data_IF_130261932794
#
_entry.id   IF_130261932794
#
_cell.length_a   1.000
_cell.length_b   1.000
_cell.length_c   1.000
_cell.angle_alpha   90.00
_cell.angle_beta   90.00
_cell.angle_gamma   90.00
#
_symmetry.space_group_name_H-M   'P 1'
#
loop_
_entity.id
_entity.type
_entity.pdbx_description
1 polymer ?
#
# COMPACT_ATOMS: atom_id res chain seq x y z
N UNK A 1 -43.26 8.83 53.15
CA UNK A 1 -43.05 7.82 52.47
C UNK A 1 -41.28 8.43 51.64
N UNK A 2 -40.02 8.14 52.27
CA UNK A 2 -39.08 8.22 51.61
C UNK A 2 -38.11 7.55 52.77
N UNK A 3 -36.98 7.10 53.43
CA UNK A 3 -36.12 6.50 53.72
C UNK A 3 -35.67 5.66 55.58
N UNK A 4 -36.16 4.68 54.84
CA UNK A 4 -35.56 3.30 56.03
C UNK A 4 -35.01 2.31 55.01
N UNK A 5 -35.13 2.04 53.64
CA UNK A 5 -34.69 1.13 53.34
C UNK A 5 -32.61 0.90 53.10
N UNK A 6 -32.13 1.94 52.90
CA UNK A 6 -31.26 1.52 52.51
C UNK A 6 -29.62 1.91 53.39
N UNK A 7 -30.41 1.67 54.88
CA UNK A 7 -29.18 1.87 55.85
C UNK A 7 -29.09 0.06 56.47
N UNK A 8 -29.52 -0.68 55.91
CA UNK A 8 -29.58 -2.46 56.54
C UNK A 8 -28.07 -3.09 56.00
N UNK A 9 -27.56 -2.41 54.42
CA UNK A 9 -26.71 -3.20 53.46
C UNK A 9 -24.98 -2.96 54.39
N UNK A 10 -24.91 -1.92 55.19
CA UNK A 10 -23.58 -1.42 55.41
C UNK A 10 -23.08 -2.01 56.78
N UNK A 11 -23.94 -3.01 57.45
CA UNK A 11 -23.74 -3.44 58.78
C UNK A 11 -22.99 -4.88 58.59
N UNK A 12 -22.72 -5.51 57.53
CA UNK A 12 -21.93 -6.71 57.22
C UNK A 12 -20.75 -6.61 57.20
N UNK A 13 -20.09 -5.45 57.14
CA UNK A 13 -18.50 -4.63 57.22
C UNK A 13 -17.78 -5.23 58.08
N UNK A 14 -17.59 -6.01 59.19
CA UNK A 14 -16.65 -6.04 60.20
C UNK A 14 -16.84 -7.40 60.89
N UNK A 15 -16.28 -8.99 60.66
CA UNK A 15 -15.64 -9.79 61.36
C UNK A 15 -15.48 -11.37 60.57
N UNK A 16 -14.09 -10.95 60.29
CA UNK A 16 -12.79 -11.71 60.26
C UNK A 16 -11.63 -11.40 60.23
N UNK A 17 -11.09 -11.09 61.60
CA UNK A 17 -9.56 -11.21 61.97
C UNK A 17 -9.32 -12.47 62.73
N UNK A 18 -8.41 -13.66 61.74
CA UNK A 18 -8.45 -14.36 62.21
C UNK A 18 -6.72 -15.64 61.86
N UNK A 19 -5.96 -14.94 62.54
CA UNK A 19 -4.31 -15.79 62.28
C UNK A 19 -3.71 -15.54 61.38
N UNK A 20 -3.06 -14.80 61.53
CA UNK A 20 -1.33 -15.32 61.17
C UNK A 20 -1.01 -16.16 61.80
N UNK A 21 -0.83 -17.48 61.69
CA UNK A 21 0.10 -18.57 62.07
C UNK A 21 1.72 -18.23 61.08
N UNK A 22 2.73 -18.00 62.48
CA UNK A 22 3.59 -17.82 61.83
C UNK A 22 4.30 -19.38 61.67
N UNK A 23 4.56 -19.61 60.15
CA UNK A 23 5.32 -21.09 60.29
C UNK A 23 6.17 -20.30 59.09
N UNK A 24 7.76 -20.15 59.80
CA UNK A 24 8.98 -21.15 59.81
C UNK A 24 9.11 -21.50 58.17
N UNK A 25 10.25 -20.65 57.86
CA UNK A 25 11.25 -20.77 56.51
C UNK A 25 10.57 -22.25 56.13
N UNK A 26 10.55 -22.14 54.97
CA UNK A 26 10.75 -23.70 53.69
C UNK A 26 11.81 -22.54 53.31
N UNK A 27 13.06 -22.50 53.16
CA UNK A 27 13.68 -22.17 51.92
C UNK A 27 13.72 -23.27 50.91
N UNK A 28 12.60 -22.94 50.00
CA UNK A 28 12.23 -23.19 48.08
C UNK A 28 13.59 -23.37 47.38
N UNK A 29 14.90 -24.22 48.30
CA UNK A 29 15.52 -23.89 46.60
C UNK A 29 14.41 -24.52 45.41
N UNK A 30 14.36 -23.30 44.99
CA UNK A 30 13.80 -23.07 42.91
C UNK A 30 15.30 -23.20 42.68
N UNK A 31 15.78 -24.25 42.51
CA UNK A 31 16.69 -25.18 41.86
C UNK A 31 16.01 -24.71 40.29
N UNK A 32 16.42 -23.58 39.72
CA UNK A 32 16.21 -22.49 38.36
C UNK A 32 16.14 -23.80 37.60
N UNK A 33 15.19 -24.16 36.92
CA UNK A 33 15.38 -25.60 35.53
C UNK A 33 16.07 -24.53 34.46
N UNK A 34 17.26 -24.83 34.36
CA UNK A 34 17.43 -24.44 33.17
C UNK A 34 16.64 -24.20 31.85
N UNK A 35 15.59 -23.72 30.77
CA UNK A 35 14.76 -23.57 30.04
C UNK A 35 15.20 -24.66 28.61
N UNK A 36 16.15 -25.33 29.00
CA UNK A 36 16.67 -26.53 27.36
C UNK A 36 16.38 -27.97 27.63
N UNK A 37 16.04 -28.34 28.88
CA UNK A 37 15.13 -29.56 28.85
C UNK A 37 14.40 -30.29 28.03
N UNK A 38 14.54 -30.43 26.77
CA UNK A 38 13.98 -31.49 25.85
C UNK A 38 13.15 -32.22 26.43
N UNK A 39 11.93 -33.18 26.52
CA UNK A 39 11.73 -34.28 27.32
C UNK A 39 12.48 -35.17 26.55
N UNK A 40 12.76 -36.01 27.40
CA UNK A 40 13.36 -37.18 27.93
C UNK A 40 14.62 -37.78 26.62
N UNK A 41 14.83 -37.07 25.41
CA UNK A 41 15.58 -37.64 24.13
C UNK A 41 16.35 -36.89 24.01
N UNK A 42 18.11 -37.81 24.10
CA UNK A 42 19.06 -37.15 23.53
C UNK A 42 19.42 -36.31 22.53
N UNK A 43 18.32 -35.40 21.70
CA UNK A 43 18.82 -35.06 20.95
C UNK A 43 18.47 -33.27 20.58
N UNK A 44 19.83 -33.10 20.19
CA UNK A 44 20.31 -31.52 19.98
C UNK A 44 19.50 -30.89 18.65
N UNK A 45 19.13 -29.72 19.00
CA UNK A 45 18.36 -29.10 17.32
C UNK A 45 18.84 -27.59 17.57
N UNK A 46 19.99 -26.68 16.72
CA UNK A 46 20.12 -25.49 16.81
C UNK A 46 19.98 -25.83 15.77
N UNK A 47 19.20 -23.80 15.63
CA UNK A 47 18.87 -23.08 14.47
C UNK A 47 20.35 -21.56 14.38
N UNK A 48 20.72 -21.71 13.11
CA UNK A 48 21.44 -20.91 12.22
C UNK A 48 20.42 -19.72 11.08
N UNK A 49 21.04 -19.05 10.94
CA UNK A 49 20.29 -17.60 10.24
C UNK A 49 21.50 -17.45 8.87
N UNK A 50 21.80 -17.67 8.17
CA UNK A 50 22.92 -17.53 6.95
C UNK A 50 23.04 -16.11 6.68
N UNK A 51 21.87 -15.39 6.43
CA UNK A 51 21.20 -14.26 6.59
C UNK A 51 21.01 -13.13 6.84
N UNK A 52 21.52 -13.20 8.88
CA UNK A 52 21.46 -12.53 9.85
C UNK A 52 22.40 -11.42 9.29
N UNK A 53 22.61 -10.43 10.03
CA UNK A 53 23.09 -9.23 10.54
C UNK A 53 23.83 -9.16 11.65
N UNK A 54 25.03 -8.43 11.99
CA UNK A 54 25.37 -8.03 13.24
C UNK A 54 24.63 -7.96 14.09
N UNK A 55 24.04 -6.74 13.69
CA UNK A 55 22.57 -6.12 14.33
C UNK A 55 21.59 -7.01 14.87
N UNK A 56 21.85 -8.37 14.45
CA UNK A 56 20.26 -9.31 14.82
C UNK A 56 19.99 -9.89 13.26
N UNK A 57 18.73 -10.80 13.37
CA UNK A 57 17.75 -11.24 12.68
C UNK A 57 16.69 -10.35 12.16
N UNK A 58 16.92 -9.89 10.98
CA UNK A 58 15.63 -9.28 10.21
C UNK A 58 14.89 -10.37 9.58
N UNK A 59 13.50 -10.10 9.30
CA UNK A 59 12.55 -10.63 8.89
C UNK A 59 12.14 -9.68 7.93
N UNK A 60 12.72 -9.85 6.09
CA UNK A 60 12.33 -9.25 5.17
C UNK A 60 10.67 -9.36 5.00
N UNK A 61 9.63 -8.54 4.95
CA UNK A 61 8.54 -8.97 4.16
C UNK A 61 8.68 -9.21 3.13
N UNK A 62 7.60 -10.05 2.24
CA UNK A 62 7.82 -10.49 1.07
C UNK A 62 8.82 -10.79 0.49
N UNK A 63 9.97 -11.20 1.13
CA UNK A 63 10.88 -11.99 0.87
C UNK A 63 11.00 -13.38 2.32
N UNK A 64 11.56 -14.93 1.33
CA UNK A 64 11.85 -15.63 2.53
C UNK A 64 13.27 -16.01 3.11
N UNK A 65 12.97 -16.50 4.20
CA UNK A 65 13.81 -15.91 5.49
C UNK A 65 14.45 -17.41 5.47
N UNK A 66 15.64 -17.66 5.13
CA UNK A 66 16.41 -19.02 5.41
C UNK A 66 16.78 -19.77 6.92
N UNK A 67 16.27 -20.10 7.50
CA UNK A 67 17.36 -20.60 8.88
C UNK A 67 17.68 -22.28 8.01
N UNK A 68 18.50 -22.52 8.98
CA UNK A 68 19.30 -23.89 8.82
C UNK A 68 19.59 -24.64 10.19
N UNK A 69 18.59 -25.26 10.53
CA UNK A 69 18.44 -26.32 11.48
C UNK A 69 19.20 -27.09 11.19
N UNK A 70 20.41 -27.20 12.93
CA UNK A 70 21.31 -28.55 12.45
C UNK A 70 20.60 -29.69 13.95
N UNK A 71 20.65 -30.73 13.41
CA UNK A 71 20.19 -31.75 14.49
C UNK A 71 21.40 -32.37 14.66
N UNK A 72 21.59 -32.94 16.21
CA UNK A 72 22.99 -33.98 16.51
C UNK A 72 21.51 -35.12 17.32
N UNK A 73 21.72 -36.36 16.53
CA UNK A 73 21.27 -37.70 17.48
C UNK A 73 22.33 -38.20 18.26
N UNK A 74 22.37 -38.33 19.51
CA UNK A 74 22.92 -38.66 20.93
C UNK A 74 22.46 -39.64 21.64
N UNK A 75 20.81 -40.39 20.68
CA UNK A 75 20.39 -41.76 21.13
C UNK A 75 21.08 -42.87 20.51
N UNK A 76 21.03 -44.14 21.12
CA UNK A 76 21.76 -45.18 20.45
C UNK A 76 20.74 -45.88 19.31
N UNK A 77 19.67 -44.64 18.87
CA UNK A 77 18.91 -45.29 18.29
C UNK A 77 18.13 -44.14 17.22
N UNK A 78 17.95 -44.89 15.51
CA UNK A 78 17.43 -43.46 14.84
C UNK A 78 16.32 -42.81 15.13
N UNK A 79 15.88 -41.78 14.98
CA UNK A 79 15.37 -40.77 15.39
C UNK A 79 14.65 -40.31 13.83
N UNK A 80 13.33 -39.99 13.04
CA UNK A 80 12.76 -39.05 12.45
C UNK A 80 12.42 -37.80 12.15
N UNK A 81 13.00 -37.35 12.12
CA UNK A 81 12.54 -35.73 11.67
C UNK A 81 11.42 -35.31 11.09
N UNK A 82 10.33 -35.06 11.72
CA UNK A 82 8.97 -35.01 10.87
C UNK A 82 8.94 -33.91 10.10
N UNK A 83 8.63 -32.41 11.20
CA UNK A 83 8.29 -31.50 10.47
C UNK A 83 8.83 -30.13 11.71
N UNK A 84 9.04 -29.36 10.98
CA UNK A 84 9.81 -27.61 11.43
C UNK A 84 8.66 -27.00 11.60
N UNK A 85 8.54 -26.30 12.16
CA UNK A 85 7.50 -25.24 12.29
C UNK A 85 8.19 -24.18 13.29
N UNK A 86 7.21 -22.96 13.50
CA UNK A 86 7.54 -21.80 14.20
C UNK A 86 6.27 -20.74 14.12
N UNK A 87 6.66 -19.98 15.38
CA UNK A 87 5.90 -19.05 15.91
C UNK A 87 6.21 -18.00 15.92
N UNK A 88 5.74 -16.51 15.85
CA UNK A 88 6.47 -15.91 16.26
C UNK A 88 5.50 -14.75 17.92
N UNK A 89 5.58 -14.38 18.65
CA UNK A 89 5.17 -13.78 19.74
C UNK A 89 5.43 -12.74 20.02
N UNK A 90 4.88 -11.88 20.66
CA UNK A 90 4.76 -10.96 21.13
C UNK A 90 6.17 -10.42 21.84
N UNK A 91 6.86 -9.79 22.39
CA UNK A 91 7.96 -9.04 23.27
C UNK A 91 7.97 -9.28 24.20
N UNK A 92 6.75 -9.07 25.19
CA UNK A 92 6.03 -9.31 26.48
C UNK A 92 6.47 -10.30 26.63
N UNK A 93 7.61 -10.86 27.90
CA UNK A 93 7.69 -11.88 28.92
C UNK A 93 6.25 -11.83 29.31
N UNK A 94 6.13 -11.53 30.13
CA UNK A 94 4.90 -11.21 31.17
C UNK A 94 3.48 -12.14 30.99
N UNK A 95 3.55 -11.51 29.61
CA UNK A 95 2.15 -12.09 29.01
C UNK A 95 2.30 -12.55 27.54
N UNK A 96 2.91 -13.70 27.26
CA UNK A 96 3.24 -14.05 25.90
C UNK A 96 1.96 -14.33 25.09
N UNK A 97 1.96 -13.85 23.70
CA UNK A 97 0.78 -13.96 23.25
C UNK A 97 1.22 -14.47 21.90
N UNK A 98 0.77 -15.58 21.13
CA UNK A 98 1.08 -15.66 19.73
C UNK A 98 0.67 -14.52 18.99
N UNK A 99 1.86 -13.48 18.04
CA UNK A 99 0.95 -12.75 17.41
C UNK A 99 0.75 -13.58 15.63
N UNK A 100 1.74 -14.79 15.34
CA UNK A 100 1.75 -15.59 13.79
C UNK A 100 2.05 -16.88 14.39
N UNK A 101 1.49 -17.31 13.80
CA UNK A 101 1.80 -19.40 13.05
C UNK A 101 2.95 -19.14 12.23
N UNK A 102 4.41 -19.46 11.97
CA UNK A 102 4.52 -19.85 10.52
C UNK A 102 4.14 -21.14 9.63
N UNK A 103 4.56 -20.76 9.00
CA UNK A 103 4.68 -22.10 7.81
C UNK A 103 5.19 -23.57 8.20
N UNK A 104 4.73 -24.43 8.25
CA UNK A 104 5.20 -26.24 8.72
C UNK A 104 6.13 -26.81 7.72
N UNK A 105 7.01 -27.10 7.58
CA UNK A 105 7.79 -27.82 6.42
C UNK A 105 8.00 -29.11 7.36
N UNK A 106 7.64 -30.02 6.04
CA UNK A 106 7.87 -31.32 6.35
C UNK A 106 9.08 -32.10 5.81
N UNK A 107 9.77 -33.05 6.24
CA UNK A 107 11.50 -33.98 6.08
C UNK A 107 10.79 -35.02 5.93
N UNK A 108 10.77 -35.90 7.15
CA UNK A 108 10.50 -37.67 7.11
C UNK A 108 11.70 -37.65 6.88
N UNK A 109 12.93 -37.34 7.63
CA UNK A 109 14.09 -37.96 7.32
C UNK A 109 14.98 -38.37 8.42
N UNK A 110 15.45 -39.51 8.24
CA UNK A 110 15.90 -40.32 9.60
C UNK A 110 17.02 -39.97 9.64
N UNK A 111 17.26 -39.85 10.65
CA UNK A 111 18.71 -39.30 11.80
C UNK A 111 19.06 -40.63 12.34
N UNK A 112 20.49 -41.24 11.90
CA UNK A 112 21.31 -42.28 12.81
C UNK A 112 21.37 -42.14 14.11
N UNK A 113 22.28 -42.95 14.67
CA UNK A 113 22.45 -42.88 15.79
C UNK A 113 24.05 -42.19 15.94
N UNK A 114 23.85 -41.07 16.49
CA UNK A 114 25.33 -40.30 16.46
C UNK A 114 25.36 -39.68 15.17
N UNK A 115 24.72 -39.12 14.69
CA UNK A 115 24.69 -38.51 13.17
C UNK A 115 24.73 -37.50 13.38
N UNK A 116 24.85 -36.14 12.78
CA UNK A 116 24.54 -34.83 12.82
C UNK A 116 23.93 -34.29 11.30
N UNK A 117 22.59 -33.97 10.98
CA UNK A 117 22.33 -33.41 9.77
C UNK A 117 21.84 -32.05 9.80
N UNK A 118 22.04 -31.35 8.86
CA UNK A 118 21.54 -29.93 8.82
C UNK A 118 20.54 -30.18 7.93
N UNK A 119 19.33 -29.24 7.76
CA UNK A 119 17.64 -29.37 7.03
C UNK A 119 17.58 -27.49 6.90
N UNK A 120 17.52 -27.22 5.69
CA UNK A 120 16.81 -25.26 6.14
C UNK A 120 15.58 -25.63 5.74
N UNK A 121 15.38 -24.81 6.63
CA UNK A 121 13.79 -24.34 6.92
C UNK A 121 13.59 -23.07 6.14
N UNK A 122 12.39 -22.82 5.10
CA UNK A 122 12.23 -21.39 4.33
C UNK A 122 10.95 -21.17 5.17
N UNK A 123 10.73 -19.86 5.08
CA UNK A 123 9.69 -19.26 5.83
C UNK A 123 9.34 -18.37 5.49
N UNK A 124 8.19 -17.15 5.20
CA UNK A 124 8.02 -15.96 4.51
C UNK A 124 6.81 -15.33 5.35
N UNK A 125 7.28 -13.94 6.13
CA UNK A 125 5.95 -13.03 6.55
C UNK A 125 5.86 -11.71 5.90
N UNK A 126 4.55 -11.47 6.56
CA UNK A 126 3.89 -10.25 5.99
C UNK A 126 3.05 -9.33 6.99
N UNK A 127 4.12 -8.46 7.76
CA UNK A 127 3.04 -7.69 9.09
C UNK A 127 3.78 -6.67 8.79
N UNK A 128 3.23 -5.64 9.72
CA UNK A 128 3.58 -4.45 9.99
C UNK A 128 5.18 -4.20 10.70
N UNK A 129 6.06 -3.29 10.31
CA UNK A 129 7.16 -3.52 11.15
C UNK A 129 7.33 -3.63 12.88
N UNK A 130 7.75 -4.30 13.42
CA UNK A 130 7.69 -4.72 14.58
C UNK A 130 9.05 -5.49 15.40
N UNK A 131 9.15 -5.34 16.38
CA UNK A 131 10.31 -6.51 16.92
C UNK A 131 9.19 -7.09 17.64
N UNK A 132 9.17 -8.52 17.27
CA UNK A 132 8.92 -10.28 18.07
C UNK A 132 9.57 -10.97 18.20
N UNK A 133 9.29 -11.74 19.25
CA UNK A 133 9.83 -13.37 19.74
C UNK A 133 9.98 -13.84 18.57
N UNK A 134 10.86 -14.87 18.08
CA UNK A 134 11.00 -16.14 17.32
C UNK A 134 10.87 -17.20 17.88
N UNK A 135 9.82 -18.16 17.87
CA UNK A 135 10.14 -19.28 18.38
C UNK A 135 10.23 -20.61 17.51
N UNK A 136 11.27 -21.19 16.93
CA UNK A 136 11.18 -22.48 16.43
C UNK A 136 11.47 -23.67 16.87
N UNK A 137 10.68 -24.75 16.32
CA UNK A 137 10.42 -26.71 17.17
C UNK A 137 10.21 -27.09 16.06
N UNK A 138 11.26 -28.30 15.75
CA UNK A 138 11.26 -29.10 15.18
C UNK A 138 10.41 -30.44 16.20
N UNK A 139 9.72 -31.21 15.45
CA UNK A 139 8.83 -32.39 15.77
C UNK A 139 9.45 -33.33 15.00
N UNK A 140 10.14 -34.40 16.31
CA UNK A 140 11.49 -35.82 15.95
C UNK A 140 10.03 -36.41 16.39
N UNK A 141 10.09 -38.07 15.40
CA UNK A 141 9.28 -39.36 15.81
C UNK A 141 10.62 -40.46 16.49
N UNK A 142 10.70 -40.50 17.44
CA UNK A 142 11.29 -42.37 17.99
C UNK A 142 10.32 -43.49 18.58
N UNK A 143 10.25 -44.68 18.30
CA UNK A 143 9.63 -45.15 18.45
C UNK A 143 7.76 -45.42 18.81
N UNK A 144 7.47 -44.30 17.52
CA UNK A 144 6.15 -44.03 17.31
C UNK A 144 5.09 -43.19 18.35
N UNK A 145 6.34 -42.20 19.16
CA UNK A 145 6.10 -41.73 20.04
C UNK A 145 7.16 -40.18 19.06
N UNK A 146 5.87 -38.64 19.57
CA UNK A 146 6.63 -37.92 19.09
C UNK A 146 7.27 -36.50 20.25
N UNK A 147 8.41 -36.11 19.94
CA UNK A 147 9.10 -35.09 20.83
C UNK A 147 8.99 -33.55 19.91
N UNK A 148 8.57 -32.87 20.52
CA UNK A 148 8.82 -31.13 20.46
C UNK A 148 9.92 -31.05 20.63
N UNK A 149 11.04 -30.62 20.09
CA UNK A 149 12.39 -30.06 20.39
C UNK A 149 12.85 -28.66 20.40
N UNK A 150 12.86 -27.70 20.77
CA UNK A 150 12.81 -26.05 20.64
C UNK A 150 14.03 -25.93 20.00
N UNK A 151 14.22 -25.59 18.90
CA UNK A 151 15.39 -25.00 17.47
C UNK A 151 15.94 -23.76 17.68
N UNK A 152 15.43 -22.81 18.07
CA UNK A 152 15.34 -21.28 18.35
C UNK A 152 14.29 -20.59 19.51
N UNK A 153 14.97 -19.91 20.13
CA UNK A 153 14.55 -18.94 21.16
C UNK A 153 14.70 -17.23 20.83
N UNK A 154 14.36 -16.44 20.29
CA UNK A 154 15.26 -14.91 20.31
C UNK A 154 14.23 -13.96 19.72
N UNK A 155 14.36 -12.49 19.67
CA UNK A 155 13.87 -11.50 19.34
C UNK A 155 14.68 -11.49 17.51
N UNK A 156 13.84 -11.21 17.10
CA UNK A 156 13.48 -10.67 15.63
C UNK A 156 12.95 -9.46 15.22
N UNK A 157 13.64 -9.04 14.26
CA UNK A 157 12.78 -7.86 13.75
C UNK A 157 12.01 -7.67 12.48
N UNK A 158 10.78 -7.23 12.03
CA UNK A 158 10.29 -7.46 10.76
C UNK A 158 10.20 -6.44 10.29
N UNK A 159 10.60 -6.00 9.41
CA UNK A 159 11.36 -5.07 8.21
C UNK A 159 10.88 -4.96 6.96
N UNK A 160 10.65 -3.75 6.46
CA UNK A 160 9.92 -3.93 4.85
C UNK A 160 11.01 -4.18 4.19
N UNK A 161 10.83 -4.28 2.48
CA UNK A 161 11.95 -4.52 1.80
C UNK A 161 12.82 -2.95 1.51
N UNK A 162 13.84 -2.60 1.23
CA UNK A 162 14.09 -1.44 0.44
C UNK A 162 13.64 -1.01 -0.63
N UNK A 163 12.65 -0.09 -0.53
CA UNK A 163 11.85 0.24 -2.04
C UNK A 163 13.13 0.63 -2.92
N UNK A 164 12.81 0.53 -4.06
CA UNK A 164 14.04 1.31 -5.24
C UNK A 164 12.95 2.48 -6.15
N UNK A 165 14.05 3.51 -5.82
CA UNK A 165 13.38 4.84 -6.09
C UNK A 165 13.62 4.48 -7.58
N UNK A 166 14.49 3.86 -8.49
CA UNK A 166 15.10 3.59 -9.46
C UNK A 166 14.04 2.26 -10.52
N UNK A 167 13.03 2.05 -9.34
CA UNK A 167 11.95 1.01 -10.24
C UNK A 167 11.24 1.91 -11.74
N UNK A 168 11.27 1.85 -12.46
CA UNK A 168 10.59 2.27 -13.95
C UNK A 168 9.30 2.10 -13.90
N UNK A 169 8.37 1.04 -12.83
CA UNK A 169 7.16 1.64 -12.99
C UNK A 169 6.37 2.67 -11.90
N UNK A 170 7.70 3.06 -11.08
CA UNK A 170 7.56 4.04 -10.01
C UNK A 170 7.85 5.29 -10.37
N UNK A 171 9.07 5.11 -11.32
CA UNK A 171 9.38 6.47 -12.11
C UNK A 171 8.61 6.61 -13.06
N UNK A 172 8.27 5.92 -14.04
CA UNK A 172 6.76 6.32 -14.78
C UNK A 172 5.63 6.81 -13.84
N UNK A 173 4.77 6.35 -12.78
CA UNK A 173 3.97 6.93 -11.75
C UNK A 173 4.49 8.26 -11.63
N UNK A 174 5.72 8.79 -11.18
CA UNK A 174 5.65 10.23 -10.80
C UNK A 174 6.36 10.77 -12.06
N UNK A 175 6.18 10.49 -13.11
CA UNK A 175 6.31 11.18 -14.18
C UNK A 175 5.07 11.36 -14.76
N UNK A 176 4.48 10.61 -14.79
CA UNK A 176 3.03 10.98 -14.81
C UNK A 176 1.90 11.84 -13.88
N UNK A 177 2.36 11.78 -12.55
CA UNK A 177 1.63 12.56 -11.66
C UNK A 177 2.70 14.00 -11.90
N UNK A 178 3.66 14.32 -12.09
CA UNK A 178 4.36 15.39 -12.47
C UNK A 178 4.02 16.40 -14.46
N UNK A 179 3.49 15.47 -15.09
CA UNK A 179 2.42 15.67 -16.15
C UNK A 179 0.93 16.60 -16.22
N UNK A 180 0.07 15.10 -15.16
CA UNK A 180 -1.08 15.72 -14.83
C UNK A 180 -1.13 17.15 -14.00
N UNK A 181 -0.06 17.17 -13.16
CA UNK A 181 -0.07 18.43 -12.21
C UNK A 181 0.41 19.77 -13.05
N UNK A 182 1.24 19.49 -14.14
CA UNK A 182 1.67 20.70 -14.78
C UNK A 182 0.49 20.92 -16.19
N UNK A 183 -0.09 19.96 -16.28
CA UNK A 183 -1.31 19.88 -17.69
C UNK A 183 -2.57 21.05 -16.23
N UNK A 184 -2.68 20.28 -15.51
CA UNK A 184 -3.47 21.10 -14.43
C UNK A 184 -3.33 22.92 -14.33
N UNK A 185 -2.39 22.91 -13.78
CA UNK A 185 -1.28 24.28 -13.21
C UNK A 185 -1.69 24.93 -14.97
N UNK A 186 -1.03 24.65 -15.75
CA UNK A 186 -1.16 24.82 -17.32
C UNK A 186 -2.62 25.61 -18.05
N UNK A 187 -3.52 24.70 -17.31
CA UNK A 187 -5.01 24.86 -17.94
C UNK A 187 -5.47 25.82 -16.81
N UNK A 188 -5.23 25.67 -15.59
CA UNK A 188 -5.53 27.32 -14.86
C UNK A 188 -4.74 28.50 -15.35
N UNK A 189 -3.74 28.29 -15.55
CA UNK A 189 -2.72 29.14 -16.27
C UNK A 189 -3.67 29.95 -17.42
N UNK A 190 -3.96 29.48 -18.48
CA UNK A 190 -4.49 29.81 -19.59
C UNK A 190 -5.89 30.50 -18.91
N UNK A 191 -6.56 29.80 -18.43
CA UNK A 191 -7.92 29.92 -18.55
C UNK A 191 -8.17 31.38 -17.02
N UNK A 192 -7.12 31.17 -16.25
CA UNK A 192 -7.26 32.59 -14.83
C UNK A 192 -6.47 33.21 -14.92
N UNK A 193 -5.17 33.40 -15.41
CA UNK A 193 -4.09 34.30 -15.41
C UNK A 193 -3.93 34.58 -16.50
N UNK A 194 -3.72 33.96 -17.68
CA UNK A 194 -3.69 34.56 -19.32
C UNK A 194 -4.06 35.66 -19.50
N UNK A 195 -5.58 35.74 -19.40
CA UNK A 195 -6.40 36.87 -19.50
C UNK A 195 -6.21 38.24 -19.51
N UNK A 196 -5.18 38.24 -18.40
CA UNK A 196 -4.98 39.82 -17.31
C UNK A 196 -3.39 40.28 -18.02
N UNK A 197 -3.05 39.37 -19.07
CA UNK A 197 -1.85 40.06 -19.56
C UNK A 197 -2.36 40.53 -20.48
N UNK A 198 -1.35 41.79 -21.35
CA UNK A 198 -1.71 42.02 -22.43
C UNK A 198 -1.22 41.20 -23.79
N UNK A 199 -2.59 41.03 -24.56
CA UNK A 199 -1.90 39.99 -25.67
C UNK A 199 -1.26 40.82 -26.67
N UNK A 200 0.09 40.88 -27.09
CA UNK A 200 0.62 41.37 -28.30
C UNK A 200 -0.09 40.89 -29.40
N UNK A 201 -0.97 41.64 -30.16
CA UNK A 201 -2.02 41.56 -31.30
C UNK A 201 -0.26 41.53 -32.13
N UNK A 202 -0.55 40.51 -32.77
CA UNK A 202 0.01 40.24 -34.16
C UNK A 202 -0.50 41.10 -35.41
N UNK A 203 0.40 41.69 -35.84
CA UNK A 203 0.05 42.50 -36.89
C UNK A 203 -0.62 42.13 -37.65
N UNK A 204 -2.26 42.33 -37.72
CA UNK A 204 -3.12 41.98 -38.75
C UNK A 204 -2.17 42.24 -40.51
N UNK A 205 -1.83 41.43 -41.35
CA UNK A 205 -0.91 41.26 -42.44
C UNK A 205 -2.53 42.51 -43.08
N UNK A 206 -2.43 43.02 -43.32
CA UNK A 206 -3.25 44.21 -44.39
C UNK A 206 -3.16 43.34 -45.57
N UNK A 207 -4.32 43.06 -46.17
CA UNK A 207 -4.20 42.56 -47.57
C UNK A 207 -4.50 43.87 -48.42
N UNK A 208 -3.18 44.04 -48.95
CA UNK A 208 -3.35 44.93 -50.15
C UNK A 208 -4.12 43.74 -51.62
N UNK A 209 -5.59 45.09 -51.76
CA UNK A 209 -6.24 44.13 -52.60
C UNK A 209 -5.51 44.76 -54.33
N UNK A 210 -5.14 43.77 -55.15
CA UNK A 210 -4.49 43.89 -56.32
C UNK A 210 -6.09 43.91 -57.31
N UNK A 211 -6.28 45.12 -57.78
CA UNK A 211 -6.97 45.82 -58.84
C UNK A 211 -6.62 45.26 -60.58
N UNK A 212 -7.60 44.07 -61.08
CA UNK A 212 -7.56 43.92 -62.64
C UNK A 212 -6.67 44.00 -63.32
N UNK A 213 -6.55 42.41 -63.81
CA UNK A 213 -6.50 42.34 -65.42
C UNK A 213 -7.36 41.22 -66.06
N UNK A 214 -7.60 41.16 -66.57
CA UNK A 214 -8.43 39.69 -66.83
C UNK A 214 -7.91 39.57 -68.68
N UNK A 215 -7.57 38.02 -68.44
CA UNK A 215 -6.64 37.78 -69.87
C UNK A 215 -7.18 36.10 -69.61
N UNK A 216 -7.93 36.11 -70.90
CA UNK A 216 -8.74 34.78 -71.32
C UNK A 216 -7.69 34.01 -71.85
N UNK A 217 -7.66 32.38 -71.04
CA UNK A 217 -6.82 32.09 -72.18
C UNK A 217 -7.27 29.98 -71.29
N UNK A 218 -7.95 29.78 -72.52
CA UNK A 218 -7.88 28.27 -72.29
C UNK A 218 -8.18 26.88 -71.41
N UNK A 219 -8.60 26.39 -71.23
CA UNK A 219 -9.06 24.78 -70.45
C UNK A 219 -8.06 23.51 -71.23
N UNK A 220 -7.66 23.20 -70.14
CA UNK A 220 -7.11 21.72 -70.34
C UNK A 220 -7.16 20.96 -69.03
N UNK A 221 -7.96 19.90 -69.63
CA UNK A 221 -8.02 19.03 -67.95
C UNK A 221 -6.83 18.30 -67.36
N UNK A 222 -7.33 17.56 -66.13
CA UNK A 222 -6.73 16.27 -66.10
C UNK A 222 -5.30 16.55 -64.82
N UNK A 223 -6.10 16.37 -63.73
CA UNK A 223 -5.32 14.99 -62.65
C UNK A 223 -5.67 14.08 -61.27
N UNK A 224 -6.09 13.27 -61.40
CA UNK A 224 -6.73 12.90 -60.11
C UNK A 224 -6.40 13.03 -58.65
N UNK A 225 -7.52 13.21 -57.90
CA UNK A 225 -7.39 13.02 -56.03
C UNK A 225 -5.96 13.39 -55.30
N UNK A 226 -6.56 13.54 -53.81
CA UNK A 226 -7.37 12.78 -53.50
C UNK A 226 -7.71 13.70 -51.96
N UNK A 227 -8.32 13.40 -51.05
CA UNK A 227 -8.74 14.10 -49.71
C UNK A 227 -9.06 15.33 -49.25
N UNK A 228 -10.26 15.46 -48.67
CA UNK A 228 -10.62 16.19 -46.99
C UNK A 228 -9.57 16.86 -46.95
N UNK A 229 -9.99 18.44 -46.68
CA UNK A 229 -10.28 19.21 -45.51
C UNK A 229 -10.07 20.65 -45.40
N UNK A 230 -11.11 20.98 -45.12
CA UNK A 230 -10.89 22.87 -44.89
C UNK A 230 -11.19 23.67 -45.61
N UNK A 231 -12.37 24.72 -45.28
CA UNK A 231 -12.27 26.13 -45.04
C UNK A 231 -12.00 26.56 -46.61
N UNK A 232 -12.55 27.20 -46.82
CA UNK A 232 -13.03 28.59 -48.37
C UNK A 232 -12.25 28.70 -49.37
N UNK A 233 -12.66 27.35 -50.24
CA UNK A 233 -12.70 27.61 -51.38
C UNK A 233 -13.62 27.81 -52.09
N UNK A 234 -13.64 29.07 -53.24
CA UNK A 234 -15.29 29.65 -54.19
C UNK A 234 -15.02 28.60 -54.54
N UNK A 235 -16.02 27.39 -54.75
CA UNK A 235 -15.99 26.60 -55.76
C UNK A 235 -17.65 26.80 -56.50
N UNK A 236 -17.81 26.64 -57.66
CA UNK A 236 -18.73 26.82 -58.84
C UNK A 236 -19.63 26.24 -58.12
N UNK A 237 -20.95 27.10 -57.78
CA UNK A 237 -21.90 26.74 -56.76
C UNK A 237 -23.21 26.48 -58.29
N UNK A 238 -23.08 26.60 -59.32
CA UNK A 238 -24.16 26.83 -60.28
C UNK A 238 -25.10 25.44 -60.29
N UNK A 239 -24.29 24.30 -59.15
CA UNK A 239 -25.01 23.08 -59.66
C UNK A 239 -25.97 22.98 -58.58
N UNK A 240 -26.05 23.81 -57.42
CA UNK A 240 -27.23 23.86 -56.04
C UNK A 240 -28.08 24.60 -56.70
N UNK A 241 -29.35 23.68 -56.37
CA UNK A 241 -30.41 24.62 -56.47
C UNK A 241 -30.61 25.10 -55.93
N UNK A 242 -31.31 26.53 -56.14
CA UNK A 242 -31.62 28.16 -55.59
C UNK A 242 -32.62 27.91 -54.74
N UNK A 243 -33.16 26.93 -53.63
CA UNK A 243 -33.39 26.75 -52.49
C UNK A 243 -32.41 26.37 -51.38
N UNK A 244 -31.30 25.65 -52.21
CA UNK A 244 -30.54 25.62 -50.79
C UNK A 244 -29.47 26.48 -50.48
N UNK A 245 -28.98 27.99 -51.33
CA UNK A 245 -28.19 28.71 -50.98
C UNK A 245 -28.33 29.57 -50.22
N UNK A 246 -29.67 29.67 -49.64
CA UNK A 246 -30.15 30.98 -48.77
C UNK A 246 -29.83 30.68 -46.83
N UNK A 247 -28.87 30.91 -46.70
CA UNK A 247 -28.04 31.03 -45.52
C UNK A 247 -28.71 32.36 -44.66
N UNK A 248 -29.63 31.77 -43.39
CA UNK A 248 -30.54 32.67 -42.99
C UNK A 248 -29.87 33.86 -42.25
N UNK A 249 -29.99 35.32 -42.53
CA UNK A 249 -29.06 36.12 -42.37
C UNK A 249 -29.53 36.57 -40.99
N UNK A 250 -28.79 36.71 -40.19
CA UNK A 250 -29.21 37.20 -38.54
C UNK A 250 -29.81 38.54 -38.93
N UNK A 251 -31.24 38.08 -38.29
CA UNK A 251 -32.05 39.51 -37.91
C UNK A 251 -31.29 40.12 -36.87
N UNK A 252 -30.78 41.71 -37.60
CA UNK A 252 -30.45 42.89 -36.43
C UNK A 252 -31.77 43.34 -36.16
N UNK A 253 -32.05 42.63 -34.44
CA UNK A 253 -32.99 43.79 -34.26
C UNK A 253 -32.98 45.18 -33.85
N UNK A 254 -33.92 45.43 -34.99
CA UNK A 254 -33.93 47.84 -34.74
C UNK A 254 -34.71 47.92 -33.38
N UNK A 255 -33.70 48.70 -33.21
CA UNK A 255 -34.30 48.97 -31.20
C UNK A 255 -35.29 50.12 -31.92
N UNK A 256 -36.55 50.15 -31.70
CA UNK A 256 -37.44 51.18 -32.10
C UNK A 256 -37.56 52.09 -31.00
N UNK A 257 -37.02 53.43 -30.98
CA UNK A 257 -37.46 54.66 -30.08
C UNK A 257 -38.58 54.55 -30.26
N UNK A 258 -39.38 55.44 -29.06
CA UNK A 258 -40.66 55.52 -28.70
C UNK A 258 -40.16 57.03 -27.48
N UNK A 259 -40.70 58.01 -27.72
CA UNK A 259 -40.63 59.63 -27.28
C UNK A 259 -41.50 59.84 -26.34
N UNK A 260 -40.78 60.70 -25.12
CA UNK A 260 -40.89 61.85 -24.78
C UNK A 260 -42.06 61.92 -23.91
N UNK A 261 -42.34 61.39 -22.08
CA UNK A 261 -43.21 62.45 -21.49
C UNK A 261 -42.97 63.39 -20.84
N UNK A 262 -43.90 63.77 -21.14
CA UNK A 262 -43.85 65.40 -20.68
C UNK A 262 -45.02 65.81 -19.59
N UNK A 263 -44.46 66.02 -18.30
CA UNK A 263 -45.21 66.30 -17.04
C UNK A 263 -44.48 67.18 -16.02
N UNK A 264 -45.52 68.16 -16.05
CA UNK A 264 -44.51 69.58 -15.43
C UNK A 264 -44.74 69.40 -13.77
N UNK A 265 -43.69 70.37 -13.38
CA UNK A 265 -43.26 70.76 -12.08
C UNK A 265 -43.78 70.83 -10.69
N UNK A 266 -43.71 70.89 -9.69
CA UNK A 266 -44.19 71.75 -8.84
C UNK A 266 -43.07 71.58 -7.31
N UNK A 267 -43.02 73.00 -6.94
CA UNK A 267 -41.63 73.63 -6.03
C UNK A 267 -42.56 73.39 -5.08
N UNK A 268 -41.78 73.45 -3.56
CA UNK A 268 -42.15 74.24 -2.14
C UNK A 268 -42.27 73.28 -1.10
N UNK A 269 -41.25 73.44 0.20
CA UNK A 269 -40.55 73.34 1.47
C UNK A 269 -41.40 71.42 2.07
#
# INVERSE_FOLDING_TARGET
MVRFLDLALLLLGSQAAGVFAQAADAEIDEELESPSTSPALAVTVEASFPDAEIFGIKLVNGKPTEAVLSFMNQEPEPVVVQFVGGSLWSPDLANPVIVRNLTTAQYAVELPAGEKQSLPYRFQTNMHPQDLRLNLAAVVSSHNTFYTLQAFNGTVSIVEPNASIFDPQLLFLYFFLLACALGVGYFFYNIWIAPYFPQKRKPAKRAAAPVKKIDVGTVTSDSAGPVVSTGSQKYNEEWIPSHHIQRPEARRVKSGGRPKSRGKPETTI
#
